data_IF_549010016134
#
_entry.id   IF_549010016134
#
_cell.length_a   1.000
_cell.length_b   1.000
_cell.length_c   1.000
_cell.angle_alpha   90.00
_cell.angle_beta   90.00
_cell.angle_gamma   90.00
#
_symmetry.space_group_name_H-M   'P 1'
#
loop_
_entity.id
_entity.type
_entity.pdbx_description
1 polymer ?
#
# COMPACT_ATOMS: atom_id res chain seq x y z
N UNK A 1 -6.61 -25.37 -32.38
CA UNK A 1 -6.55 -24.50 -31.54
C UNK A 1 -5.53 -25.82 -29.90
N UNK A 2 -4.80 -25.29 -29.45
CA UNK A 2 -4.12 -25.84 -28.16
C UNK A 2 -5.45 -25.14 -27.41
N UNK A 3 -5.65 -25.65 -26.21
CA UNK A 3 -6.21 -25.46 -25.29
C UNK A 3 -5.44 -25.14 -23.66
N UNK A 4 -5.38 -24.27 -23.09
CA UNK A 4 -5.24 -23.96 -21.66
C UNK A 4 -6.23 -23.94 -21.11
N UNK A 5 -5.66 -24.77 -19.51
CA UNK A 5 -6.16 -24.76 -18.59
C UNK A 5 -5.20 -24.31 -17.28
N UNK A 6 -5.99 -23.21 -16.53
CA UNK A 6 -5.52 -22.94 -15.62
C UNK A 6 -6.40 -22.84 -14.26
N UNK A 7 -4.78 -23.62 -13.47
CA UNK A 7 -5.57 -24.60 -12.17
C UNK A 7 -5.29 -23.57 -10.91
N UNK A 8 -5.60 -22.60 -10.05
CA UNK A 8 -5.70 -22.14 -9.19
C UNK A 8 -5.96 -22.41 -8.07
N UNK A 9 -5.45 -23.37 -7.02
CA UNK A 9 -5.33 -23.91 -5.60
C UNK A 9 -4.91 -22.45 -4.80
N UNK A 10 -6.09 -21.83 -4.33
CA UNK A 10 -5.46 -20.78 -3.59
C UNK A 10 -5.29 -21.10 -1.91
N UNK A 11 -4.37 -20.66 -1.40
CA UNK A 11 -3.95 -21.32 -0.12
C UNK A 11 -2.92 -22.13 -0.03
N UNK A 12 -2.72 -22.80 -1.58
CA UNK A 12 -1.51 -23.76 -1.25
C UNK A 12 -0.13 -23.30 -1.72
N UNK A 13 0.36 -22.47 -0.71
CA UNK A 13 1.38 -22.41 0.04
C UNK A 13 2.54 -23.09 0.06
N UNK A 14 3.62 -22.71 0.38
CA UNK A 14 5.40 -23.33 -0.09
C UNK A 14 5.64 -22.97 1.76
N UNK A 15 5.71 -23.95 3.00
CA UNK A 15 6.48 -23.76 3.65
C UNK A 15 6.75 -25.21 4.30
N UNK A 16 7.78 -24.83 5.59
CA UNK A 16 8.34 -26.20 5.99
C UNK A 16 7.62 -27.61 6.41
N UNK A 17 8.27 -28.47 5.88
CA UNK A 17 7.34 -30.08 6.32
C UNK A 17 7.22 -29.75 8.02
N UNK A 18 6.12 -30.72 8.24
CA UNK A 18 5.61 -30.58 9.66
C UNK A 18 4.29 -31.08 10.23
N UNK A 19 4.15 -31.28 11.54
CA UNK A 19 3.23 -31.88 11.70
C UNK A 19 1.43 -30.42 11.21
N UNK A 20 1.84 -29.38 11.54
CA UNK A 20 1.17 -28.25 11.14
C UNK A 20 0.81 -27.86 9.59
N UNK A 21 1.63 -28.73 8.92
CA UNK A 21 1.46 -28.56 7.30
C UNK A 21 0.39 -29.68 6.44
N UNK A 22 -0.25 -29.05 6.74
CA UNK A 22 -1.56 -29.87 6.40
C UNK A 22 -1.13 -30.85 4.54
N UNK A 23 -0.79 -30.06 4.12
CA UNK A 23 -0.22 -29.64 2.33
C UNK A 23 1.08 -30.96 2.32
N UNK A 24 1.64 -30.74 3.26
CA UNK A 24 2.77 -32.18 3.57
C UNK A 24 2.59 -32.97 3.88
N UNK A 25 1.78 -33.14 4.56
CA UNK A 25 1.18 -34.68 5.42
C UNK A 25 0.37 -35.36 3.96
N UNK A 26 -0.28 -34.62 3.54
CA UNK A 26 -1.88 -34.84 2.45
C UNK A 26 -1.17 -36.24 1.46
N UNK A 27 -1.77 -37.14 1.20
CA UNK A 27 -1.58 -38.09 -0.16
C UNK A 27 -1.63 -37.44 -1.50
N UNK A 28 -0.75 -37.11 -1.99
CA UNK A 28 -0.67 -36.03 -3.44
C UNK A 28 -0.23 -36.58 -4.16
N UNK A 29 -0.14 -37.49 -4.85
CA UNK A 29 0.49 -38.57 -5.85
C UNK A 29 1.14 -37.90 -6.92
N UNK A 30 -0.78 -37.16 -7.80
CA UNK A 30 -0.67 -36.72 -9.00
C UNK A 30 0.56 -35.28 -9.16
N UNK A 31 0.06 -34.42 -7.94
CA UNK A 31 0.50 -33.33 -7.58
C UNK A 31 2.02 -33.80 -7.32
N UNK A 32 2.53 -34.75 -6.67
CA UNK A 32 4.19 -34.69 -6.36
C UNK A 32 4.76 -35.21 -7.92
N UNK A 33 4.36 -36.46 -8.75
CA UNK A 33 4.62 -36.55 -10.27
C UNK A 33 4.64 -34.82 -10.50
N UNK A 34 3.73 -34.30 -11.04
CA UNK A 34 3.57 -32.70 -11.67
C UNK A 34 4.50 -32.08 -11.22
N UNK A 35 4.94 -31.82 -10.25
CA UNK A 35 6.21 -31.22 -9.51
C UNK A 35 7.65 -31.78 -9.58
N UNK A 36 7.55 -33.27 -9.77
CA UNK A 36 8.58 -33.83 -10.08
C UNK A 36 8.93 -33.94 -11.81
N UNK A 37 8.21 -33.98 -12.50
CA UNK A 37 8.22 -34.44 -14.22
C UNK A 37 8.18 -33.19 -15.14
N UNK A 38 7.85 -31.87 -14.54
CA UNK A 38 7.93 -30.55 -15.10
C UNK A 38 8.34 -29.15 -14.36
N UNK A 39 8.81 -28.35 -15.50
CA UNK A 39 9.00 -26.98 -14.74
C UNK A 39 8.63 -26.29 -14.28
N UNK A 40 8.85 -25.87 -13.17
CA UNK A 40 8.15 -24.91 -11.97
C UNK A 40 8.87 -23.72 -11.69
N UNK A 41 7.94 -22.61 -10.67
CA UNK A 41 8.82 -21.56 -10.47
C UNK A 41 8.22 -21.47 -9.52
N UNK A 42 8.69 -20.59 -8.43
CA UNK A 42 8.28 -19.63 -7.35
C UNK A 42 7.61 -18.46 -7.40
N UNK A 43 6.82 -17.94 -7.06
CA UNK A 43 6.07 -16.56 -6.89
C UNK A 43 5.85 -16.05 -5.63
N UNK A 44 6.61 -14.63 -5.45
CA UNK A 44 6.05 -14.10 -4.45
C UNK A 44 4.40 -13.84 -4.23
N UNK A 45 4.09 -14.00 -2.96
CA UNK A 45 2.70 -14.03 -2.80
C UNK A 45 2.42 -12.42 -1.62
N UNK A 46 3.19 -12.03 -1.19
CA UNK A 46 2.96 -10.71 -0.41
C UNK A 46 3.75 -9.75 -0.83
N UNK A 47 3.60 -8.31 0.29
CA UNK A 47 3.94 -6.95 -0.21
C UNK A 47 4.23 -6.51 -1.30
N UNK A 48 5.34 -5.62 -1.74
CA UNK A 48 5.15 -5.03 -2.78
C UNK A 48 5.29 -6.11 -4.42
N UNK A 49 5.79 -6.94 -4.29
CA UNK A 49 5.66 -7.77 -5.17
C UNK A 49 4.04 -8.32 -5.28
N UNK A 50 2.94 -8.06 -4.40
CA UNK A 50 1.77 -8.03 -5.40
C UNK A 50 0.87 -6.81 -5.25
N UNK A 51 1.23 -5.77 -4.65
CA UNK A 51 0.90 -4.71 -4.50
C UNK A 51 0.70 -4.12 -3.32
N UNK A 52 0.83 -4.42 -2.15
CA UNK A 52 0.47 -4.27 -0.80
C UNK A 52 1.81 -3.07 -0.30
N UNK A 53 1.66 -3.01 0.95
CA UNK A 53 3.03 -2.78 1.78
C UNK A 53 3.86 -3.79 2.02
N UNK A 54 5.40 -3.00 1.97
CA UNK A 54 6.23 -4.10 2.45
C UNK A 54 6.20 -5.11 3.64
N UNK A 55 5.92 -6.35 3.49
CA UNK A 55 5.77 -7.25 4.89
C UNK A 55 4.62 -7.22 5.03
N UNK A 56 3.42 -6.99 4.01
CA UNK A 56 1.71 -7.33 4.49
C UNK A 56 2.06 -8.10 3.92
N UNK A 57 1.23 -9.55 3.88
CA UNK A 57 0.72 -10.83 3.94
C UNK A 57 -0.46 -10.57 2.62
N UNK A 58 -0.19 -11.67 1.60
CA UNK A 58 -1.15 -11.17 0.51
C UNK A 58 -2.34 -11.96 0.88
N UNK A 59 -3.56 -11.93 -0.07
CA UNK A 59 -4.71 -12.56 0.11
C UNK A 59 -5.14 -13.37 -0.91
N UNK A 60 -6.38 -13.64 -1.40
CA UNK A 60 -6.99 -13.82 -2.54
C UNK A 60 -7.59 -13.05 -3.41
N UNK A 61 -7.67 -11.88 -3.39
CA UNK A 61 -7.72 -10.96 -3.82
C UNK A 61 -7.03 -10.04 -4.83
N UNK A 62 -5.95 -9.73 -4.40
CA UNK A 62 -4.80 -8.98 -4.89
C UNK A 62 -4.28 -10.36 -5.85
N UNK A 63 -3.87 -11.32 -5.22
CA UNK A 63 -3.50 -12.42 -5.82
C UNK A 63 -4.31 -12.35 -7.21
N UNK A 64 -5.41 -13.08 -7.49
CA UNK A 64 -6.26 -13.15 -8.53
C UNK A 64 -6.61 -12.21 -9.02
N UNK A 65 -6.47 -10.54 -9.09
CA UNK A 65 -6.14 -9.29 -9.59
C UNK A 65 -5.08 -9.21 -10.20
N UNK A 66 -4.07 -9.57 -9.80
CA UNK A 66 -2.40 -9.55 -10.59
C UNK A 66 -2.66 -10.20 -12.07
N UNK A 67 -3.27 -11.44 -11.32
CA UNK A 67 -3.10 -12.58 -12.28
C UNK A 67 -4.01 -12.00 -13.37
N UNK A 68 -4.85 -11.52 -13.31
CA UNK A 68 -5.98 -11.32 -14.29
C UNK A 68 -5.53 -9.87 -14.92
N UNK A 69 -4.92 -9.40 -14.25
CA UNK A 69 -4.07 -7.74 -14.91
C UNK A 69 -2.84 -8.36 -15.47
N UNK A 70 -2.27 -9.46 -15.65
CA UNK A 70 -0.56 -10.00 -15.98
C UNK A 70 0.35 -8.81 -15.36
N UNK A 71 -0.28 -7.92 -14.12
CA UNK A 71 0.69 -7.18 -13.60
C UNK A 71 0.42 -7.18 -12.62
N UNK A 72 1.52 -6.58 -11.47
CA UNK A 72 1.22 -5.87 -10.33
C UNK A 72 0.10 -4.52 -10.47
N UNK A 73 -1.01 -4.88 -9.54
CA UNK A 73 -1.66 -3.50 -9.41
C UNK A 73 -1.62 -3.50 -7.80
N UNK A 74 -1.19 -1.99 -8.12
CA UNK A 74 -0.89 -1.58 -6.49
C UNK A 74 -2.23 -0.76 -6.63
N UNK A 75 -1.94 -1.38 -4.70
CA UNK A 75 -3.54 -1.12 -3.83
C UNK A 75 -3.32 0.08 -3.74
N UNK A 76 -3.95 1.11 -3.72
CA UNK A 76 -4.29 2.84 -3.29
C UNK A 76 -3.36 3.11 -2.30
N UNK A 77 -3.13 2.57 -0.98
CA UNK A 77 -2.07 2.79 -0.40
C UNK A 77 -0.79 2.76 -0.88
N UNK A 78 -0.52 1.84 -1.31
CA UNK A 78 0.77 1.17 -1.84
C UNK A 78 1.46 2.52 -2.93
N UNK A 79 0.41 2.69 -3.76
CA UNK A 79 0.40 3.39 -4.89
C UNK A 79 0.59 4.76 -4.73
N UNK A 80 -0.02 5.29 -3.40
CA UNK A 80 0.53 6.48 -3.13
C UNK A 80 2.02 7.14 -2.61
N UNK A 81 2.06 5.54 -2.05
CA UNK A 81 3.48 5.62 -1.24
C UNK A 81 4.70 5.66 -2.58
N UNK A 82 4.18 5.31 -3.60
CA UNK A 82 5.38 4.49 -4.40
C UNK A 82 5.30 6.43 -5.16
N UNK A 83 4.18 6.80 -5.43
CA UNK A 83 4.36 7.98 -6.14
C UNK A 83 4.67 9.23 -5.64
N UNK A 84 5.18 9.39 -4.41
CA UNK A 84 5.68 10.19 -3.40
C UNK A 84 6.92 9.69 -3.49
N UNK A 85 7.94 8.53 -3.71
CA UNK A 85 9.05 8.08 -3.37
C UNK A 85 9.67 8.37 -4.98
N UNK A 86 8.87 8.05 -5.94
CA UNK A 86 9.31 8.36 -7.39
C UNK A 86 9.00 9.42 -7.41
N UNK A 87 8.39 10.63 -6.89
CA UNK A 87 8.29 12.12 -6.96
C UNK A 87 7.24 12.40 -8.12
N UNK A 88 6.32 11.18 -8.71
CA UNK A 88 5.30 11.33 -9.51
C UNK A 88 4.12 12.08 -8.64
N UNK A 89 3.98 12.10 -7.25
CA UNK A 89 2.74 12.40 -6.89
C UNK A 89 2.68 14.34 -6.85
N UNK A 90 4.15 14.94 -6.80
CA UNK A 90 4.33 16.13 -6.94
C UNK A 90 3.85 16.78 -8.07
N UNK A 91 3.71 15.58 -9.41
CA UNK A 91 2.93 16.25 -10.93
C UNK A 91 1.47 16.04 -10.65
N UNK A 92 0.83 15.17 -9.61
CA UNK A 92 -0.70 15.77 -9.82
C UNK A 92 -1.63 16.73 -10.02
N UNK A 93 -2.18 17.03 -11.29
CA UNK A 93 -2.58 18.01 -11.40
C UNK A 93 -3.77 18.28 -10.59
N UNK A 94 -4.09 17.59 -10.16
CA UNK A 94 -5.58 18.20 -9.01
C UNK A 94 -5.26 18.62 -7.85
N UNK A 95 -4.32 18.06 -7.26
CA UNK A 95 -3.22 18.97 -6.19
C UNK A 95 -2.61 20.01 -6.53
N UNK A 96 -2.48 20.39 -7.75
CA UNK A 96 -1.33 21.10 -8.16
C UNK A 96 -2.33 22.35 -8.34
N UNK A 97 -3.68 22.01 -9.02
CA UNK A 97 -4.42 23.12 -9.35
C UNK A 97 -4.97 23.81 -8.57
N UNK A 98 -5.31 22.83 -7.03
CA UNK A 98 -5.83 23.36 -5.73
C UNK A 98 -4.84 24.18 -4.75
N UNK A 99 -3.86 23.84 -5.21
CA UNK A 99 -2.44 24.54 -4.22
C UNK A 99 -2.31 26.16 -5.26
N UNK A 100 -2.68 25.70 -6.60
CA UNK A 100 -2.45 26.95 -7.38
C UNK A 100 -3.38 28.30 -7.02
N UNK A 101 -4.69 27.79 -7.07
CA UNK A 101 -6.23 28.37 -6.38
C UNK A 101 -5.73 29.40 -5.33
N UNK A 102 -4.87 28.66 -4.40
CA UNK A 102 -5.26 29.01 -3.08
C UNK A 102 -4.06 29.91 -3.16
N UNK A 103 -2.75 30.00 -3.55
CA UNK A 103 -1.82 30.74 -4.00
C UNK A 103 -2.29 31.92 -4.12
N UNK A 104 -2.57 31.93 -5.64
CA UNK A 104 -3.41 33.19 -6.85
C UNK A 104 -4.85 34.06 -5.78
N UNK A 105 -5.60 33.69 -4.66
CA UNK A 105 -6.12 34.09 -3.85
C UNK A 105 -5.94 34.38 -2.86
N UNK A 106 -4.61 34.45 -2.64
CA UNK A 106 -3.68 34.65 -1.35
C UNK A 106 -4.49 33.84 -0.16
N UNK A 107 -5.60 32.65 -0.16
CA UNK A 107 -6.38 31.83 0.39
C UNK A 107 -5.60 30.99 1.57
N UNK A 108 -5.93 30.25 1.92
CA UNK A 108 -5.52 29.34 2.99
C UNK A 108 -5.74 27.99 1.92
N UNK A 109 -5.05 26.70 2.38
CA UNK A 109 -4.84 25.18 1.90
C UNK A 109 -5.54 24.87 3.29
N UNK A 110 -6.52 23.78 2.90
CA UNK A 110 -6.76 22.72 3.90
C UNK A 110 -6.53 21.14 4.37
N UNK A 111 -6.03 20.77 4.84
CA UNK A 111 -5.41 19.09 4.71
C UNK A 111 -6.42 18.53 6.16
N UNK A 112 -7.41 17.29 5.66
CA UNK A 112 -8.01 16.74 6.45
C UNK A 112 -7.94 15.29 6.27
N UNK A 113 -7.61 14.68 7.32
CA UNK A 113 -8.08 13.24 7.46
C UNK A 113 -7.74 12.46 8.49
N UNK A 114 -6.97 11.26 8.77
CA UNK A 114 -6.72 10.33 9.52
C UNK A 114 -5.32 10.35 9.84
N UNK A 115 -4.72 10.67 11.42
CA UNK A 115 -3.43 11.02 11.14
C UNK A 115 -2.56 10.02 12.41
N UNK A 116 -2.51 8.69 11.31
CA UNK A 116 -1.93 8.17 11.94
C UNK A 116 -0.88 7.18 10.71
N UNK A 117 0.15 5.91 11.45
CA UNK A 117 0.76 5.30 10.66
C UNK A 117 -0.21 3.72 10.43
N UNK A 118 -1.02 3.41 10.73
CA UNK A 118 -1.59 2.55 10.87
C UNK A 118 -2.27 1.85 9.24
N UNK A 119 -1.95 2.15 8.58
CA UNK A 119 -1.88 2.06 6.50
C UNK A 119 -2.80 1.33 6.58
N UNK A 120 -4.07 1.49 6.56
CA UNK A 120 -5.06 0.90 6.64
C UNK A 120 -6.55 1.90 5.77
N UNK A 121 -6.76 2.67 6.38
CA UNK A 121 -7.02 4.32 6.03
C UNK A 121 -6.63 5.34 5.76
N UNK A 122 -5.43 5.47 6.11
CA UNK A 122 -4.45 6.68 5.33
C UNK A 122 -3.14 6.58 6.26
N UNK A 123 -2.42 7.09 5.67
CA UNK A 123 -0.70 6.85 6.20
C UNK A 123 0.14 8.43 6.38
N UNK A 124 0.68 8.40 7.27
CA UNK A 124 0.84 10.23 8.35
C UNK A 124 1.88 10.64 7.19
N UNK A 125 2.89 9.60 5.95
CA UNK A 125 3.90 9.94 5.12
C UNK A 125 3.09 10.54 4.06
N UNK A 126 1.87 10.42 3.23
CA UNK A 126 0.83 10.68 2.65
C UNK A 126 0.67 12.13 2.69
N UNK A 127 0.13 12.92 4.04
CA UNK A 127 0.22 14.01 4.26
C UNK A 127 1.37 15.05 4.68
N UNK A 128 2.85 14.19 5.23
CA UNK A 128 3.91 14.76 4.85
C UNK A 128 4.21 15.21 3.61
N UNK A 129 3.80 14.12 2.64
CA UNK A 129 3.83 14.24 1.04
C UNK A 129 3.06 15.63 0.43
N UNK A 130 2.17 16.10 1.02
CA UNK A 130 1.37 16.91 0.72
C UNK A 130 1.83 18.39 1.75
N UNK A 131 2.44 18.67 2.72
CA UNK A 131 2.78 19.20 3.18
C UNK A 131 4.04 19.66 2.54
N UNK A 132 5.31 19.01 1.93
CA UNK A 132 6.19 19.07 1.03
C UNK A 132 5.64 19.49 -0.36
N UNK A 133 4.38 19.07 -1.14
CA UNK A 133 3.97 19.75 -1.97
C UNK A 133 4.22 21.35 -2.25
N UNK A 134 2.78 21.48 -1.04
CA UNK A 134 2.19 23.26 -0.22
C UNK A 134 3.65 23.77 -0.14
N UNK A 135 4.55 23.31 0.68
CA UNK A 135 5.87 24.26 0.43
C UNK A 135 6.77 24.62 -0.94
N UNK A 136 6.90 23.29 -1.73
CA UNK A 136 7.26 23.43 -2.84
C UNK A 136 6.68 24.30 -3.89
N UNK A 137 5.23 24.77 -3.65
CA UNK A 137 4.64 25.91 -4.74
C UNK A 137 4.83 27.08 -3.33
N UNK A 138 4.81 27.05 -2.81
CA UNK A 138 5.38 28.64 -1.98
C UNK A 138 4.00 28.48 -1.33
N UNK A 139 3.06 27.78 -0.82
CA UNK A 139 1.94 28.39 0.67
C UNK A 139 2.49 28.62 2.03
N UNK A 140 2.08 29.61 2.62
CA UNK A 140 2.18 30.51 3.41
C UNK A 140 0.85 29.95 4.62
N UNK A 141 0.02 29.47 4.02
CA UNK A 141 -1.27 29.54 4.86
C UNK A 141 -1.87 28.04 4.68
N UNK A 142 -1.17 27.72 5.50
CA UNK A 142 -1.39 25.67 5.18
C UNK A 142 -2.06 25.37 6.58
N UNK A 143 -3.26 24.79 6.78
CA UNK A 143 -3.75 24.24 7.72
C UNK A 143 -4.31 22.57 7.78
N UNK A 144 -3.42 21.93 8.73
CA UNK A 144 -4.19 20.11 9.18
C UNK A 144 -5.24 20.42 10.18
N UNK A 145 -5.95 19.71 9.87
CA UNK A 145 -7.14 19.06 10.44
C UNK A 145 -7.06 17.66 11.00
N UNK A 146 -6.61 17.64 12.04
CA UNK A 146 -6.24 16.03 12.26
C UNK A 146 -7.44 15.34 12.94
N UNK A 147 -7.61 14.54 12.35
CA UNK A 147 -8.67 13.20 12.62
C UNK A 147 -7.81 12.22 13.63
N UNK A 148 -8.22 11.90 14.72
CA UNK A 148 -7.29 10.83 15.46
C UNK A 148 -7.83 9.40 15.57
N UNK A 149 -7.04 8.31 15.03
CA UNK A 149 -6.81 7.19 15.32
C UNK A 149 -6.90 6.66 16.50
N UNK A 150 -7.49 5.14 17.04
CA UNK A 150 -7.16 4.30 18.02
C UNK A 150 -8.16 3.10 17.78
N UNK A 151 -8.02 2.79 16.22
CA UNK A 151 -9.05 1.53 15.94
C UNK A 151 -7.66 0.58 15.16
N UNK A 152 -6.48 1.81 14.60
CA UNK A 152 -5.65 0.83 13.58
C UNK A 152 -4.55 0.92 14.12
N UNK A 153 -4.38 1.69 15.38
CA UNK A 153 -3.13 2.06 16.13
C UNK A 153 -3.63 2.01 17.58
N UNK A 154 -2.90 2.13 18.43
CA UNK A 154 -2.45 2.05 19.76
C UNK A 154 -3.50 3.38 19.89
N UNK A 155 -5.31 3.35 21.24
CA UNK A 155 -5.63 4.15 21.24
C UNK A 155 -5.17 5.81 22.43
N UNK A 156 -3.73 5.35 22.45
CA UNK A 156 -3.24 6.29 23.28
C UNK A 156 -1.92 7.22 22.57
N UNK A 157 -1.89 6.50 21.26
CA UNK A 157 -0.83 7.00 20.22
C UNK A 157 -1.25 8.87 19.62
N UNK A 158 -2.31 8.77 19.42
CA UNK A 158 -2.58 9.82 18.78
C UNK A 158 -1.68 11.60 19.19
N UNK A 159 -1.47 11.15 20.52
CA UNK A 159 -0.19 12.84 21.11
C UNK A 159 1.66 12.54 20.43
N UNK A 160 1.79 11.32 19.73
CA UNK A 160 3.04 11.03 19.24
C UNK A 160 2.80 10.91 17.54
N UNK A 161 1.96 11.40 17.07
CA UNK A 161 1.27 11.70 15.55
C UNK A 161 1.30 13.48 15.71
N UNK A 162 0.47 13.69 16.36
CA UNK A 162 0.81 15.16 16.41
C UNK A 162 1.60 15.75 16.58
N UNK A 163 2.84 15.31 17.51
CA UNK A 163 3.98 15.65 17.34
C UNK A 163 5.12 15.72 16.30
N UNK A 164 4.62 14.24 15.72
CA UNK A 164 5.50 14.13 14.33
C UNK A 164 5.10 15.19 13.09
N UNK A 165 3.56 15.33 13.45
CA UNK A 165 2.99 16.61 12.17
C UNK A 165 3.51 17.84 12.20
N UNK A 166 3.60 18.32 14.10
CA UNK A 166 4.45 19.53 14.04
C UNK A 166 5.52 19.87 13.71
N UNK A 167 6.46 18.64 14.26
CA UNK A 167 8.01 18.95 13.97
C UNK A 167 7.83 18.77 12.02
N UNK A 168 7.47 18.13 11.28
CA UNK A 168 7.50 17.90 10.01
C UNK A 168 6.90 19.19 9.53
N UNK A 169 5.87 19.94 10.35
CA UNK A 169 5.30 21.80 9.38
C UNK A 169 6.50 23.17 10.03
N UNK A 170 7.07 22.77 11.12
CA UNK A 170 8.05 23.47 11.77
C UNK A 170 9.59 23.71 10.75
N UNK A 171 9.58 21.87 9.73
CA UNK A 171 10.52 22.93 8.67
C UNK A 171 10.60 23.39 7.55
#
# INVERSE_FOLDING_TARGET
MSKCVLVIMDGFGIAHEGGGNAISLAKKPNLDRIFAENAYTQLSASGLDVGLPEGQMGNSEVGHLNMGAGRIVYQELTRITKEIQDGDFFKNEALLAAMKNAKENDSAIHFMGLLSDGGVHSHITHLFGLLEMAKKEGLNKVYVHCFLDGRDTPPASGKGYIQQLQAKMDE
#
